data_IF_118714459723
#
_entry.id   IF_118714459723
#
_cell.length_a   1.000
_cell.length_b   1.000
_cell.length_c   1.000
_cell.angle_alpha   90.00
_cell.angle_beta   90.00
_cell.angle_gamma   90.00
#
_symmetry.space_group_name_H-M   'P 1'
#
loop_
_entity.id
_entity.type
_entity.pdbx_description
1 polymer ?
#
# COMPACT_ATOMS: atom_id res chain seq x y z
N UNK A 1 -7.62 6.62 -9.65
CA UNK A 1 -5.87 5.54 -9.18
C UNK A 1 -5.69 4.86 -9.66
N UNK A 2 -5.02 4.08 -10.11
CA UNK A 2 -4.51 3.33 -10.43
C UNK A 2 -2.83 2.69 -9.84
N UNK A 3 -3.61 1.96 -9.02
CA UNK A 3 -2.14 1.25 -8.08
C UNK A 3 -1.71 -0.16 -8.44
N UNK A 4 -0.39 -0.20 -8.72
CA UNK A 4 0.22 -1.96 -9.72
C UNK A 4 1.17 -2.41 -8.48
N UNK A 5 1.54 -3.92 -8.42
CA UNK A 5 2.53 -4.47 -7.87
C UNK A 5 3.87 -3.05 -7.37
N UNK A 6 4.20 -3.26 -6.18
CA UNK A 6 5.64 -2.10 -5.96
C UNK A 6 5.16 -1.20 -6.02
N UNK A 7 4.63 -0.56 -6.36
CA UNK A 7 3.93 1.05 -6.12
C UNK A 7 4.08 1.12 -4.49
N UNK A 8 4.38 2.22 -4.03
CA UNK A 8 4.55 3.09 -2.95
C UNK A 8 3.74 4.28 -2.70
N UNK A 9 2.79 3.82 -1.46
CA UNK A 9 1.63 4.78 -1.37
C UNK A 9 1.55 4.83 -0.06
N UNK A 10 1.10 6.58 0.04
CA UNK A 10 0.64 7.17 1.08
C UNK A 10 -0.67 6.72 2.01
N UNK A 11 -1.07 5.86 3.12
CA UNK A 11 -2.10 5.53 3.50
C UNK A 11 -2.55 6.86 4.17
N UNK A 12 -4.35 6.76 4.38
CA UNK A 12 -4.86 7.78 5.16
C UNK A 12 -5.02 7.85 6.77
N UNK A 13 -4.06 6.63 7.11
CA UNK A 13 -3.18 6.56 8.52
C UNK A 13 -2.31 7.25 8.36
N UNK A 14 -1.94 8.06 7.51
CA UNK A 14 0.01 8.47 7.07
C UNK A 14 1.00 7.41 7.46
N UNK A 15 0.54 6.22 7.16
CA UNK A 15 1.50 5.23 7.26
C UNK A 15 2.23 5.02 5.71
N UNK A 16 3.30 4.66 5.11
CA UNK A 16 3.63 4.84 3.84
C UNK A 16 3.94 2.75 3.65
N UNK A 17 3.48 2.53 2.45
CA UNK A 17 3.45 0.98 2.47
C UNK A 17 3.87 0.83 1.06
N UNK A 18 4.30 -0.19 0.64
CA UNK A 18 4.33 -0.90 -0.44
C UNK A 18 3.22 -1.57 -0.60
N UNK A 19 2.91 -1.86 -2.13
CA UNK A 19 1.95 -2.76 -2.61
C UNK A 19 2.48 -4.13 -2.62
N UNK A 20 2.52 -4.98 -2.30
CA UNK A 20 3.12 -6.44 -2.55
C UNK A 20 2.13 -7.31 -3.84
N UNK A 21 1.30 -7.47 -3.60
CA UNK A 21 -0.01 -8.17 -4.35
C UNK A 21 -1.18 -7.17 -4.35
N UNK A 22 -1.73 -7.12 -5.54
CA UNK A 22 -3.28 -6.75 -6.59
C UNK A 22 -3.64 -7.95 -6.56
N UNK A 23 -4.78 -8.22 -5.48
CA UNK A 23 -5.95 -8.62 -5.73
C UNK A 23 -7.00 -8.67 -6.71
N UNK A 24 -7.59 -7.55 -6.99
CA UNK A 24 -8.05 -6.82 -7.53
C UNK A 24 -8.24 -5.39 -7.66
N UNK A 25 -8.74 -4.25 -8.28
CA UNK A 25 -8.81 -3.35 -8.44
C UNK A 25 -9.05 -2.21 -7.15
N UNK A 26 -9.34 -2.83 -5.83
CA UNK A 26 -9.69 -2.47 -4.83
C UNK A 26 -9.44 -3.20 -3.38
N UNK A 27 -8.80 -4.64 -3.89
CA UNK A 27 -8.23 -4.94 -2.27
C UNK A 27 -6.33 -5.20 -2.91
N UNK A 28 -5.40 -4.74 -1.90
CA UNK A 28 -4.26 -5.19 -2.17
C UNK A 28 -3.52 -5.57 -0.98
N UNK A 29 -2.53 -6.28 -0.79
CA UNK A 29 -1.88 -6.76 -0.08
C UNK A 29 -0.88 -6.01 0.20
N UNK A 30 -0.61 -5.36 1.64
CA UNK A 30 0.60 -4.42 1.79
C UNK A 30 1.79 -4.66 3.01
N UNK A 31 2.84 -4.40 2.51
CA UNK A 31 3.81 -4.07 3.52
C UNK A 31 4.42 -2.63 4.21
N UNK A 32 4.29 -2.59 5.50
CA UNK A 32 4.61 -1.18 5.97
C UNK A 32 5.93 -1.61 7.21
N UNK A 33 6.59 -0.94 6.92
CA UNK A 33 7.82 -0.88 7.82
C UNK A 33 7.83 -0.24 8.57
N UNK A 34 8.21 -0.40 10.49
CA UNK A 34 7.33 0.42 11.34
C UNK A 34 8.50 -0.14 12.47
N UNK A 35 9.68 0.92 12.42
CA UNK A 35 10.29 0.83 13.63
C UNK A 35 11.22 -0.43 13.72
N UNK A 36 11.65 -0.92 12.37
CA UNK A 36 12.40 -1.98 12.84
C UNK A 36 11.78 -3.17 11.41
N UNK A 37 10.22 -3.17 12.05
CA UNK A 37 9.35 -4.09 12.14
C UNK A 37 8.61 -4.00 10.62
N UNK A 38 9.02 -5.10 10.07
CA UNK A 38 7.91 -5.10 8.55
C UNK A 38 6.26 -5.97 9.33
N UNK A 39 5.13 -5.66 9.17
CA UNK A 39 3.94 -6.00 8.46
C UNK A 39 3.58 -5.93 7.63
N UNK A 40 2.66 -6.99 7.40
CA UNK A 40 1.71 -7.24 6.13
C UNK A 40 0.32 -7.17 6.29
N UNK A 41 -0.54 -6.64 5.89
CA UNK A 41 -1.82 -6.15 5.60
C UNK A 41 -2.58 -5.99 4.77
N UNK A 42 -3.89 -6.85 4.75
CA UNK A 42 -4.84 -6.60 3.52
C UNK A 42 -5.11 -5.48 3.65
N UNK A 43 -5.57 -4.35 2.31
CA UNK A 43 -6.03 -3.41 2.25
C UNK A 43 -7.20 -3.03 1.84
N UNK A 44 -8.41 -1.98 1.72
CA UNK A 44 -8.88 -1.31 0.82
C UNK A 44 -8.69 -0.61 -0.19
N UNK A 45 -8.91 -0.13 -1.46
CA UNK A 45 -8.54 1.30 -2.38
C UNK A 45 -8.74 2.54 -1.73
N UNK A 46 -9.86 2.34 -0.50
CA UNK A 46 -10.78 3.63 -0.31
C UNK A 46 -9.34 4.03 1.21
N UNK A 47 -8.38 3.38 1.89
CA UNK A 47 -7.69 3.13 2.99
C UNK A 47 -6.10 4.39 1.87
N UNK A 48 -6.01 4.40 0.67
CA UNK A 48 -4.79 4.94 0.22
C UNK A 48 -5.43 6.71 -0.31
N UNK A 49 -4.42 7.38 0.52
CA UNK A 49 -4.75 8.87 0.52
C UNK A 49 -3.89 8.84 -1.23
N UNK A 50 -2.98 8.39 -1.25
CA UNK A 50 -2.39 8.95 -2.95
C UNK A 50 -1.06 7.86 -2.98
N UNK A 51 -0.21 8.18 -4.36
CA UNK A 51 0.80 6.99 -4.73
C UNK A 51 2.11 8.15 -4.74
N UNK A 52 2.85 7.65 -3.77
CA UNK A 52 4.18 8.12 -3.07
C UNK A 52 5.26 7.89 -4.32
N UNK A 53 5.44 6.86 -4.83
CA UNK A 53 6.50 6.14 -6.54
C UNK A 53 5.95 5.59 -6.82
N UNK A 54 5.89 5.75 -8.10
CA UNK A 54 5.54 4.25 -9.32
C UNK A 54 6.83 3.44 -9.45
N UNK A 55 6.33 2.24 -9.88
CA UNK A 55 7.28 1.24 -10.43
C UNK A 55 7.60 1.86 -11.76
#
# INVERSE_FOLDING_TARGET
>A
MKINELDVVLLKSNEEATIIEKFDNKSFLIEIYNDGIFSLRNISIDEIKQILWKR
#
